data_IF_609379150436
#
_entry.id   IF_609379150436
#
_cell.length_a   1.000
_cell.length_b   1.000
_cell.length_c   1.000
_cell.angle_alpha   90.00
_cell.angle_beta   90.00
_cell.angle_gamma   90.00
#
_symmetry.space_group_name_H-M   'P 1'
#
loop_
_entity.id
_entity.type
_entity.pdbx_description
1 polymer ?
#
# COMPACT_ATOMS: atom_id res chain seq x y z
N UNK A 1 -58.55 -9.53 -38.17
CA UNK A 1 -57.71 -8.32 -37.31
C UNK A 1 -57.46 -8.79 -36.04
N UNK A 2 -55.72 -9.01 -35.76
CA UNK A 2 -55.32 -9.12 -34.70
C UNK A 2 -55.10 -7.68 -33.36
N UNK A 3 -55.36 -7.87 -32.36
CA UNK A 3 -55.30 -6.75 -30.95
C UNK A 3 -53.92 -6.00 -31.63
N UNK A 4 -53.01 -7.14 -30.96
CA UNK A 4 -51.21 -6.81 -32.11
C UNK A 4 -51.08 -5.77 -33.00
N UNK A 5 -51.76 -6.16 -33.55
CA UNK A 5 -51.64 -5.60 -35.23
C UNK A 5 -52.34 -4.30 -35.17
N UNK A 6 -53.53 -3.63 -34.79
CA UNK A 6 -54.15 -3.08 -34.19
C UNK A 6 -52.77 -1.76 -32.93
N UNK A 7 -52.64 -2.49 -32.00
CA UNK A 7 -51.72 -1.76 -31.25
C UNK A 7 -50.61 -0.78 -31.89
N UNK A 8 -49.70 -1.64 -32.89
CA UNK A 8 -48.39 -1.86 -33.09
C UNK A 8 -48.59 -0.23 -34.43
N UNK A 9 -49.92 -0.88 -35.09
CA UNK A 9 -50.39 0.69 -35.95
C UNK A 9 -50.18 1.68 -35.44
N UNK A 10 -51.00 1.67 -34.31
CA UNK A 10 -51.57 2.64 -33.23
C UNK A 10 -49.81 3.73 -32.75
N UNK A 11 -49.28 2.70 -32.16
CA UNK A 11 -47.68 2.94 -32.04
C UNK A 11 -46.95 3.58 -32.83
N UNK A 12 -47.19 3.34 -34.28
CA UNK A 12 -46.49 3.95 -35.32
C UNK A 12 -47.12 4.99 -36.03
N UNK A 13 -48.03 5.71 -35.73
CA UNK A 13 -48.82 6.66 -36.05
C UNK A 13 -48.73 7.98 -35.35
N UNK A 14 -48.17 7.44 -34.00
CA UNK A 14 -47.93 8.53 -32.54
C UNK A 14 -46.57 8.02 -32.65
N UNK A 15 -46.00 8.07 -33.44
CA UNK A 15 -43.85 7.68 -32.93
C UNK A 15 -43.89 8.62 -32.56
N UNK A 16 -43.60 9.93 -32.91
CA UNK A 16 -43.18 10.88 -31.76
C UNK A 16 -43.80 10.57 -29.95
N UNK A 17 -44.49 10.85 -29.77
CA UNK A 17 -45.11 10.68 -28.32
C UNK A 17 -44.96 9.66 -27.74
N UNK A 18 -45.31 8.69 -28.36
CA UNK A 18 -44.44 7.55 -28.25
C UNK A 18 -43.25 6.58 -27.86
N UNK A 19 -42.37 7.32 -28.81
CA UNK A 19 -40.66 7.52 -28.41
C UNK A 19 -40.65 8.25 -27.45
N UNK A 20 -41.15 9.20 -27.17
CA UNK A 20 -40.72 9.99 -25.84
C UNK A 20 -40.94 9.28 -24.75
N UNK A 21 -42.18 8.39 -24.04
CA UNK A 21 -42.74 7.72 -23.39
C UNK A 21 -41.98 6.77 -23.36
N UNK A 22 -41.73 5.90 -24.50
CA UNK A 22 -40.49 4.63 -24.45
C UNK A 22 -39.40 4.87 -23.44
N UNK A 23 -38.46 6.50 -23.85
CA UNK A 23 -37.24 7.05 -23.26
C UNK A 23 -37.59 7.27 -22.31
N UNK A 24 -38.39 7.93 -21.71
CA UNK A 24 -38.34 8.01 -20.03
C UNK A 24 -38.84 7.03 -19.35
N UNK A 25 -39.53 6.12 -19.77
CA UNK A 25 -39.28 4.74 -19.00
C UNK A 25 -38.30 3.98 -18.79
N UNK A 26 -37.64 4.07 -20.40
CA UNK A 26 -36.13 3.24 -20.50
C UNK A 26 -35.59 4.27 -19.45
N UNK A 27 -35.22 5.28 -19.66
CA UNK A 27 -34.66 6.12 -18.26
C UNK A 27 -34.13 5.97 -16.51
N UNK A 28 -35.69 5.62 -16.73
CA UNK A 28 -35.72 4.96 -15.23
C UNK A 28 -35.57 3.92 -15.07
N UNK A 29 -36.05 2.90 -15.26
CA UNK A 29 -35.32 1.66 -15.60
C UNK A 29 -33.58 1.53 -15.62
N UNK A 30 -33.21 2.19 -16.63
CA UNK A 30 -31.57 2.13 -16.90
C UNK A 30 -30.97 2.77 -15.39
N UNK A 31 -31.97 4.05 -15.08
CA UNK A 31 -31.08 4.71 -13.79
C UNK A 31 -31.16 3.62 -12.18
N UNK A 32 -32.49 2.90 -12.36
CA UNK A 32 -32.34 1.72 -11.22
C UNK A 32 -31.63 0.69 -11.20
N UNK A 33 -31.15 0.26 -12.66
CA UNK A 33 -30.68 -0.71 -12.30
C UNK A 33 -28.89 -0.31 -12.35
N UNK A 34 -28.50 0.91 -12.97
CA UNK A 34 -27.23 1.32 -12.55
C UNK A 34 -26.70 1.44 -11.06
N UNK A 35 -27.59 1.99 -10.25
CA UNK A 35 -27.47 1.87 -9.24
C UNK A 35 -27.47 0.74 -8.32
N UNK A 36 -28.37 -0.35 -8.89
CA UNK A 36 -28.35 -1.53 -8.12
C UNK A 36 -26.83 -2.35 -8.24
N UNK A 37 -26.50 -2.36 -9.71
CA UNK A 37 -25.52 -3.04 -10.04
C UNK A 37 -23.94 -1.73 -9.67
N UNK A 38 -23.89 -0.56 -9.87
CA UNK A 38 -23.01 0.05 -8.56
C UNK A 38 -22.82 -0.27 -7.32
N UNK A 39 -23.79 -0.32 -6.77
CA UNK A 39 -23.94 -1.33 -5.48
C UNK A 39 -23.38 -2.46 -5.23
N UNK A 40 -24.01 -2.87 -5.91
CA UNK A 40 -23.14 -4.49 -5.98
C UNK A 40 -21.60 -4.82 -6.18
N UNK A 41 -21.58 -3.61 -6.95
CA UNK A 41 -19.92 -3.61 -7.41
C UNK A 41 -18.87 -3.29 -6.21
N UNK A 42 -20.20 -2.06 -5.80
CA UNK A 42 -19.16 -1.34 -4.45
C UNK A 42 -18.71 -2.61 -3.68
N UNK A 43 -20.00 -3.08 -3.00
CA UNK A 43 -20.34 -4.31 -2.22
C UNK A 43 -19.26 -5.15 -2.18
N UNK A 44 -19.15 -6.11 -3.19
CA UNK A 44 -17.96 -7.11 -3.49
C UNK A 44 -16.71 -6.79 -3.72
N UNK A 45 -16.49 -5.31 -4.12
CA UNK A 45 -14.95 -4.83 -3.88
C UNK A 45 -14.68 -5.00 -2.61
N UNK A 46 -15.61 -4.38 -1.66
CA UNK A 46 -15.30 -4.11 -0.20
C UNK A 46 -15.83 -5.25 0.95
N UNK A 47 -16.01 -6.50 0.47
CA UNK A 47 -16.71 -7.42 0.93
C UNK A 47 -15.70 -8.63 0.38
N UNK A 48 -14.77 -8.55 -0.25
CA UNK A 48 -13.88 -9.22 -0.66
C UNK A 48 -12.88 -9.54 0.85
N UNK A 49 -13.28 -9.31 2.16
CA UNK A 49 -12.88 -9.25 3.52
C UNK A 49 -11.94 -10.31 3.80
N UNK A 50 -12.15 -11.25 3.03
CA UNK A 50 -10.89 -12.38 3.29
C UNK A 50 -9.46 -12.30 2.78
N UNK A 51 -8.68 -11.81 3.43
CA UNK A 51 -6.96 -11.56 3.20
C UNK A 51 -7.07 -12.58 3.78
N UNK A 52 -5.01 -12.72 3.51
CA UNK A 52 -4.75 -13.91 4.06
C UNK A 52 -4.46 -13.55 5.79
N UNK A 53 -4.69 -12.50 5.65
CA UNK A 53 -4.01 -12.21 7.11
C UNK A 53 -5.18 -11.92 8.44
N UNK A 54 -4.90 -11.85 9.21
CA UNK A 54 -6.02 -12.32 10.85
C UNK A 54 -5.62 -10.34 11.27
N UNK A 55 -5.08 -9.61 10.84
CA UNK A 55 -4.83 -8.23 11.87
C UNK A 55 -3.83 -7.17 11.12
N UNK A 56 -3.56 -5.91 10.69
CA UNK A 56 -3.29 -5.13 10.24
C UNK A 56 -2.49 -4.07 11.19
N UNK A 57 -1.53 -3.79 11.37
CA UNK A 57 -0.89 -3.23 12.33
C UNK A 57 -0.01 -2.30 11.90
N UNK A 58 -0.20 -1.13 12.31
CA UNK A 58 0.00 0.07 12.06
C UNK A 58 -0.02 1.78 12.80
N UNK A 59 0.42 2.68 12.28
CA UNK A 59 0.25 3.78 13.15
C UNK A 59 -0.69 4.01 13.79
N UNK A 60 -1.06 4.70 14.88
CA UNK A 60 -2.04 5.21 15.73
C UNK A 60 -3.02 6.16 14.61
N UNK A 61 -4.20 6.24 14.57
CA UNK A 61 -5.17 6.80 13.91
C UNK A 61 -6.60 6.04 13.37
N UNK A 62 -6.96 6.54 12.13
CA UNK A 62 -8.20 6.31 11.67
C UNK A 62 -7.83 4.50 11.25
N UNK A 63 -9.02 3.70 11.97
CA UNK A 63 -8.56 2.01 11.38
C UNK A 63 -8.91 1.94 9.76
N UNK A 64 -10.34 2.83 9.26
CA UNK A 64 -10.58 2.82 7.89
C UNK A 64 -8.97 3.52 7.13
N UNK A 65 -8.66 4.03 7.25
CA UNK A 65 -7.62 4.75 6.71
C UNK A 65 -6.36 3.73 6.43
N UNK A 66 -6.50 2.98 7.84
CA UNK A 66 -5.28 1.91 8.01
C UNK A 66 -5.18 0.65 7.02
N UNK A 67 -6.69 0.39 6.83
CA UNK A 67 -7.22 -0.53 5.80
C UNK A 67 -7.17 0.14 4.48
N UNK A 68 -7.34 0.91 4.32
CA UNK A 68 -8.10 1.69 2.66
C UNK A 68 -6.19 1.94 2.35
N UNK A 69 -5.22 2.05 3.10
CA UNK A 69 -3.87 2.64 2.74
C UNK A 69 -2.79 1.12 2.71
N UNK A 70 -3.11 0.29 3.62
CA UNK A 70 -2.15 -1.01 3.79
C UNK A 70 -2.56 -1.94 2.76
N UNK A 71 -4.13 -2.15 2.60
CA UNK A 71 -4.66 -3.34 1.78
C UNK A 71 -5.26 -3.13 -0.08
N UNK A 72 -5.28 -1.73 0.32
CA UNK A 72 -5.94 -1.07 -1.01
C UNK A 72 -5.28 -0.19 -1.84
N UNK A 73 -4.16 -0.01 -0.92
CA UNK A 73 -3.32 1.13 -1.30
C UNK A 73 -3.66 2.30 -1.78
N UNK A 74 -4.71 3.11 -1.32
CA UNK A 74 -5.74 4.22 -1.20
C UNK A 74 -5.47 4.94 -0.13
N UNK A 75 -5.85 5.79 -0.49
CA UNK A 75 -5.75 7.46 0.81
C UNK A 75 -4.51 8.05 0.31
N UNK A 76 -4.65 9.16 1.52
CA UNK A 76 -3.16 9.96 1.54
C UNK A 76 -1.95 9.44 2.54
N UNK A 77 -1.07 10.42 2.60
CA UNK A 77 0.05 9.62 3.62
C UNK A 77 -0.11 9.81 5.03
N UNK A 78 0.52 8.04 5.33
CA UNK A 78 0.61 7.84 6.64
C UNK A 78 1.70 7.93 7.19
N UNK A 79 1.70 8.36 8.65
CA UNK A 79 3.15 7.77 9.85
C UNK A 79 3.25 6.44 9.95
N UNK A 80 4.35 6.35 9.20
CA UNK A 80 5.29 4.71 9.37
C UNK A 80 5.39 4.26 10.88
N UNK A 81 5.35 2.98 10.98
CA UNK A 81 6.01 2.84 12.58
C UNK A 81 7.36 2.34 12.17
N UNK A 82 8.41 2.02 13.48
CA UNK A 82 9.70 2.03 13.23
C UNK A 82 9.99 0.34 12.94
N UNK A 83 11.09 0.60 12.06
CA UNK A 83 11.40 -1.18 11.26
C UNK A 83 11.65 -1.93 13.09
N UNK A 84 12.48 -1.41 13.80
CA UNK A 84 12.15 -2.36 14.99
C UNK A 84 11.06 -2.78 15.64
N UNK A 85 9.76 -1.95 15.69
CA UNK A 85 8.91 -2.41 16.26
C UNK A 85 8.30 -3.75 15.32
N UNK A 86 8.04 -4.09 13.45
CA UNK A 86 8.10 -4.47 13.01
C UNK A 86 9.18 -5.90 13.22
N UNK A 87 10.45 -5.96 13.61
CA UNK A 87 11.22 -6.87 14.21
C UNK A 87 10.64 -7.84 15.22
N UNK A 88 10.18 -7.15 16.65
CA UNK A 88 9.21 -7.62 17.67
C UNK A 88 8.32 -8.24 17.17
N UNK A 89 7.71 -7.80 16.11
CA UNK A 89 6.11 -8.24 15.89
C UNK A 89 6.53 -9.95 14.96
N UNK A 90 8.03 -9.85 14.43
CA UNK A 90 8.41 -11.28 13.71
C UNK A 90 8.83 -12.19 14.76
N UNK A 91 9.39 -11.74 15.42
CA UNK A 91 9.84 -12.61 16.89
C UNK A 91 8.80 -13.08 18.16
N UNK A 92 7.26 -12.47 17.73
CA UNK A 92 6.36 -12.66 18.71
C UNK A 92 5.93 -14.34 18.61
N UNK A 93 5.60 -15.41 19.60
CA UNK A 93 5.60 -16.56 19.27
C UNK A 93 4.29 -17.18 18.80
N UNK A 94 3.33 -15.94 19.09
CA UNK A 94 1.92 -15.90 18.80
C UNK A 94 1.63 -15.40 16.85
N UNK A 95 2.86 -14.86 16.57
CA UNK A 95 2.71 -14.63 14.95
C UNK A 95 3.27 -15.57 13.96
N UNK A 96 2.26 -16.05 13.15
CA UNK A 96 2.87 -17.16 12.13
C UNK A 96 3.57 -16.73 11.24
N UNK A 97 3.21 -15.61 10.68
CA UNK A 97 3.77 -14.22 10.02
C UNK A 97 3.18 -12.83 10.29
N UNK A 98 4.60 -12.26 10.02
CA UNK A 98 4.53 -10.33 9.78
C UNK A 98 5.55 -9.99 8.79
N UNK A 99 4.20 -9.94 7.94
CA UNK A 99 4.70 -9.15 6.88
C UNK A 99 4.79 -7.25 6.85
N UNK A 100 5.79 -6.76 6.48
CA UNK A 100 6.20 -5.51 6.35
C UNK A 100 5.63 -5.13 4.82
N UNK A 101 4.94 -3.60 5.25
CA UNK A 101 4.77 -3.08 3.69
C UNK A 101 5.29 -1.52 4.11
N UNK A 102 5.64 -1.25 2.67
CA UNK A 102 6.12 0.35 2.47
C UNK A 102 5.36 0.98 1.47
N UNK A 103 5.09 1.66 1.99
CA UNK A 103 4.04 2.76 0.97
C UNK A 103 4.84 4.38 0.86
N UNK A 104 4.37 4.83 -0.61
CA UNK A 104 5.03 6.04 -0.83
C UNK A 104 5.47 6.29 -2.31
N UNK A 105 5.96 5.32 -2.77
CA UNK A 105 6.30 5.72 -4.38
C UNK A 105 5.30 4.92 -5.13
N UNK A 106 5.15 5.73 -6.26
CA UNK A 106 4.50 5.27 -7.89
C UNK A 106 4.82 4.92 -8.92
N UNK A 107 4.29 3.81 -9.75
CA UNK A 107 5.08 3.97 -11.17
C UNK A 107 5.32 5.26 -12.10
N UNK A 108 6.44 5.41 -13.14
CA UNK A 108 5.84 6.66 -13.64
C UNK A 108 4.80 6.91 -14.33
N UNK A 109 4.42 6.03 -15.40
CA UNK A 109 2.90 5.42 -15.96
C UNK A 109 1.91 5.08 -15.17
N UNK A 110 1.04 6.29 -14.71
CA UNK A 110 -0.52 6.09 -14.30
C UNK A 110 -0.05 6.33 -12.60
N UNK A 111 0.64 6.73 -12.28
CA UNK A 111 0.87 6.64 -10.32
C UNK A 111 0.46 5.11 -9.70
N UNK A 112 0.62 3.96 -10.59
CA UNK A 112 0.12 2.88 -9.72
C UNK A 112 1.05 2.62 -8.34
N UNK A 113 0.41 2.45 -7.37
CA UNK A 113 1.18 1.99 -6.16
C UNK A 113 2.56 0.86 -6.12
N UNK A 114 3.79 1.46 -5.96
CA UNK A 114 4.70 0.54 -5.69
C UNK A 114 4.86 0.24 -4.02
N UNK A 115 4.56 -1.33 -4.02
CA UNK A 115 4.84 -1.71 -1.72
C UNK A 115 5.85 -2.69 -1.99
N UNK A 116 7.25 -1.91 -1.05
CA UNK A 116 7.96 -2.40 -0.37
C UNK A 116 7.76 -3.43 0.42
N UNK A 117 8.39 -4.61 0.17
CA UNK A 117 8.20 -5.27 1.20
C UNK A 117 8.85 -7.27 0.98
N UNK A 118 8.63 -7.82 1.70
CA UNK A 118 9.53 -8.80 1.71
C UNK A 118 9.07 -10.47 0.88
N UNK A 119 10.17 -10.95 0.79
CA UNK A 119 9.48 -12.56 -0.14
C UNK A 119 8.43 -12.88 0.28
N UNK A 120 8.55 -13.33 1.74
CA UNK A 120 7.30 -13.80 2.08
C UNK A 120 5.56 -13.26 2.23
N UNK A 121 5.68 -12.59 1.59
CA UNK A 121 4.41 -11.69 1.41
C UNK A 121 3.55 -12.27 0.34
N UNK A 122 4.38 -13.12 -0.90
CA UNK A 122 4.06 -14.11 -1.92
C UNK A 122 3.37 -15.82 -1.57
N UNK A 123 4.46 -15.95 0.21
CA UNK A 123 3.70 -17.17 0.76
C UNK A 123 2.42 -17.34 1.02
N UNK A 124 1.81 -16.33 1.91
CA UNK A 124 0.92 -15.91 2.54
C UNK A 124 -0.39 -15.94 1.22
N UNK A 125 -1.56 -16.60 1.22
CA UNK A 125 -2.85 -17.00 0.44
C UNK A 125 -3.40 -15.40 0.56
N UNK A 126 -3.52 -14.98 -0.83
CA UNK A 126 -3.72 -13.52 -0.72
C UNK A 126 -5.18 -13.52 0.02
N UNK A 127 -6.52 -14.46 -0.35
CA UNK A 127 -6.99 -15.10 0.19
C UNK A 127 -7.45 -16.54 0.53
N UNK A 128 -7.69 -16.97 1.88
CA UNK A 128 -7.59 -18.52 2.30
C UNK A 128 -7.85 -19.72 1.33
N UNK A 129 -6.84 -20.35 1.39
CA UNK A 129 -6.96 -21.08 0.07
C UNK A 129 -6.99 -20.71 -1.32
N UNK A 130 -6.22 -19.58 -1.23
CA UNK A 130 -6.29 -19.10 -2.82
C UNK A 130 -4.63 -18.58 -2.59
N UNK A 131 -3.36 -19.16 -2.95
CA UNK A 131 -2.10 -18.89 -3.35
C UNK A 131 -1.57 -17.99 -4.49
N UNK A 132 -0.89 -17.41 -4.23
CA UNK A 132 -0.27 -16.17 -5.08
C UNK A 132 0.02 -17.65 -6.33
N UNK A 133 0.09 -17.31 -7.79
CA UNK A 133 1.13 -17.68 -8.54
C UNK A 133 1.81 -16.59 -9.58
N UNK A 134 3.28 -17.29 -9.76
CA UNK A 134 3.90 -16.37 -9.87
C UNK A 134 4.19 -16.63 -11.41
N UNK A 135 4.05 -16.14 -12.46
CA UNK A 135 5.07 -16.60 -13.79
C UNK A 135 6.07 -15.61 -13.50
N UNK A 136 7.48 -16.39 -13.58
CA UNK A 136 8.69 -16.18 -13.36
C UNK A 136 9.42 -16.20 -12.14
N UNK A 137 10.19 -15.23 -11.24
CA UNK A 137 11.05 -15.58 -10.24
C UNK A 137 9.74 -14.42 -9.05
N UNK A 138 9.57 -14.74 -7.74
CA UNK A 138 9.73 -14.03 -6.42
C UNK A 138 10.48 -12.87 -6.71
N UNK A 139 10.69 -11.70 -5.89
CA UNK A 139 11.82 -10.55 -5.81
C UNK A 139 12.97 -11.44 -4.70
N UNK A 140 14.29 -11.45 -4.82
CA UNK A 140 14.92 -11.89 -4.26
C UNK A 140 15.96 -11.16 -3.87
N UNK A 141 15.91 -10.05 -5.02
CA UNK A 141 17.48 -9.23 -5.26
C UNK A 141 17.11 -7.86 -4.93
N UNK A 142 17.94 -6.82 -3.81
CA UNK A 142 17.34 -5.63 -3.98
C UNK A 142 16.40 -4.95 -4.59
N UNK A 143 16.95 -4.55 -6.33
CA UNK A 143 16.27 -3.81 -7.56
C UNK A 143 15.41 -4.75 -7.99
N UNK A 144 15.41 -6.33 -7.24
CA UNK A 144 13.64 -6.84 -7.99
C UNK A 144 12.17 -6.74 -7.91
N UNK A 145 11.26 -6.42 -9.25
CA UNK A 145 10.50 -6.39 -8.71
C UNK A 145 9.06 -7.74 -9.29
N UNK A 146 7.97 -7.79 -8.86
CA UNK A 146 7.11 -8.44 -9.36
C UNK A 146 5.94 -7.59 -10.00
N UNK A 147 5.17 -7.76 -10.49
CA UNK A 147 4.10 -6.68 -11.33
C UNK A 147 3.05 -7.65 -11.15
N UNK A 148 1.88 -6.87 -10.50
CA UNK A 148 0.22 -7.16 -10.64
C UNK A 148 -0.41 -7.44 -11.90
N UNK A 149 -1.11 -8.32 -11.80
CA UNK A 149 -1.87 -8.60 -12.92
C UNK A 149 -2.38 -7.70 -14.04
N UNK A 150 -2.90 -7.17 -13.02
CA UNK A 150 -3.78 -5.66 -13.79
C UNK A 150 -2.93 -4.83 -14.71
N UNK A 151 -1.60 -4.28 -14.24
CA UNK A 151 -0.60 -3.56 -14.19
C UNK A 151 0.32 -4.53 -15.66
N UNK A 152 -0.20 -5.77 -15.42
CA UNK A 152 0.88 -6.44 -16.83
C UNK A 152 0.19 -6.50 -18.10
N UNK A 153 -1.29 -6.21 -17.64
CA UNK A 153 -2.60 -5.87 -18.64
C UNK A 153 -2.60 -4.59 -19.58
N UNK A 154 -2.45 -3.88 -18.45
CA UNK A 154 -2.96 -2.19 -18.71
C UNK A 154 -1.92 -1.64 -19.44
N UNK A 155 -0.59 -1.58 -18.69
CA UNK A 155 0.98 -1.08 -18.75
C UNK A 155 1.48 -2.02 -19.84
N UNK A 156 1.22 -3.26 -20.22
CA UNK A 156 2.13 -4.23 -20.59
C UNK A 156 3.63 -4.46 -20.14
N UNK A 157 3.47 -4.41 -18.98
CA UNK A 157 5.05 -4.82 -18.26
C UNK A 157 4.81 -5.93 -18.19
N UNK A 158 6.10 -6.61 -18.16
CA UNK A 158 6.13 -8.21 -18.29
C UNK A 158 7.94 -8.51 -17.78
N UNK A 159 8.10 -9.32 -17.90
CA UNK A 159 9.52 -10.13 -17.15
C UNK A 159 10.54 -9.32 -17.55
N UNK A 160 11.57 -8.68 -17.11
CA UNK A 160 12.59 -7.79 -17.59
C UNK A 160 12.61 -6.32 -18.45
N UNK A 161 11.19 -5.65 -17.96
CA UNK A 161 11.11 -4.44 -17.83
C UNK A 161 11.82 -3.81 -16.80
N UNK A 162 12.02 -2.51 -17.17
CA UNK A 162 12.86 -2.07 -15.86
C UNK A 162 12.11 -0.32 -15.67
N UNK A 163 12.03 -0.06 -14.45
CA UNK A 163 11.39 1.16 -14.34
C UNK A 163 11.99 1.79 -13.22
N UNK A 164 11.78 3.20 -13.34
CA UNK A 164 11.97 3.82 -11.51
C UNK A 164 10.81 4.36 -10.85
N UNK A 165 11.49 4.14 -9.75
CA UNK A 165 10.12 4.70 -8.64
C UNK A 165 10.04 6.34 -8.68
N UNK A 166 8.47 6.55 -8.54
CA UNK A 166 8.16 8.04 -8.60
C UNK A 166 8.12 8.50 -6.86
N UNK A 167 8.59 9.48 -6.49
CA UNK A 167 8.29 9.78 -4.84
C UNK A 167 6.93 10.37 -4.85
N UNK A 168 5.87 9.85 -4.44
CA UNK A 168 4.45 10.71 -4.04
C UNK A 168 4.16 10.52 -5.54
N UNK A 169 2.99 11.15 -5.88
CA UNK A 169 2.12 11.82 -6.68
C UNK A 169 2.94 12.93 -7.74
N UNK A 170 3.89 13.67 -7.47
CA UNK A 170 4.53 14.72 -8.15
C UNK A 170 5.96 13.69 -8.88
N UNK A 171 5.45 14.10 -10.21
CA UNK A 171 6.42 13.59 -11.51
C UNK A 171 8.09 14.06 -11.23
N UNK A 172 8.42 14.96 -10.48
CA UNK A 172 9.38 15.94 -10.01
C UNK A 172 10.49 15.03 -9.02
N UNK A 173 10.28 14.03 -8.61
CA UNK A 173 11.15 13.03 -7.88
C UNK A 173 11.16 11.74 -7.97
N UNK A 174 11.81 11.56 -9.39
CA UNK A 174 12.44 10.56 -9.56
C UNK A 174 13.39 9.59 -9.36
N UNK A 175 13.51 8.73 -8.71
CA UNK A 175 14.65 8.01 -7.80
C UNK A 175 15.76 7.51 -9.11
N UNK A 176 16.69 7.37 -8.79
CA UNK A 176 17.70 6.98 -10.09
C UNK A 176 17.83 5.96 -10.68
N UNK A 177 17.95 4.71 -9.20
CA UNK A 177 17.57 3.96 -8.90
C UNK A 177 16.65 3.00 -9.92
N UNK A 178 16.95 1.45 -10.71
CA UNK A 178 15.93 1.03 -11.58
C UNK A 178 15.81 -0.25 -10.95
N UNK A 179 14.52 -0.44 -10.87
CA UNK A 179 13.91 -2.17 -10.57
C UNK A 179 13.63 -2.49 -12.07
N UNK A 180 13.69 -3.69 -11.56
CA UNK A 180 13.77 -4.68 -12.87
C UNK A 180 12.36 -5.86 -12.67
N UNK A 181 11.41 -5.99 -13.18
CA UNK A 181 10.75 -7.14 -13.29
C UNK A 181 11.07 -8.45 -13.89
N UNK A 182 10.71 -8.99 -12.39
CA UNK A 182 11.42 -10.51 -12.43
C UNK A 182 10.34 -11.40 -12.27
N UNK A 183 8.86 -11.16 -11.55
CA UNK A 183 8.23 -11.58 -11.70
C UNK A 183 6.58 -10.88 -12.19
N UNK A 184 5.70 -12.21 -12.63
CA UNK A 184 3.84 -11.22 -12.93
C UNK A 184 2.80 -12.05 -12.19
N UNK A 185 2.43 -12.02 -11.35
CA UNK A 185 1.42 -12.08 -10.99
C UNK A 185 0.34 -12.60 -11.78
N UNK A 186 -0.10 -13.99 -11.69
CA UNK A 186 -1.28 -14.13 -12.43
C UNK A 186 -2.69 -13.13 -11.32
N UNK A 187 -4.04 -13.13 -12.24
CA UNK A 187 -4.86 -12.62 -11.93
C UNK A 187 -5.72 -13.11 -10.22
N UNK A 188 -5.67 -12.10 -9.51
CA UNK A 188 -6.12 -12.17 -8.09
C UNK A 188 -7.30 -11.66 -7.83
N UNK A 189 -7.94 -10.55 -8.69
CA UNK A 189 -9.06 -9.88 -8.64
C UNK A 189 -9.25 -9.27 -7.12
N UNK A 190 -8.19 -9.15 -6.94
CA UNK A 190 -8.08 -7.81 -5.78
C UNK A 190 -7.51 -6.76 -5.63
N UNK A 191 -6.89 -6.04 -4.67
CA UNK A 191 -6.03 -5.07 -4.55
C UNK A 191 -4.53 -4.62 -5.94
N UNK A 192 -3.94 -6.37 -5.33
CA UNK A 192 -2.61 -6.59 -5.10
C UNK A 192 -2.70 -6.68 -7.26
N UNK A 193 -3.68 -6.58 -7.91
CA UNK A 193 -3.12 -6.65 -9.43
C UNK A 193 -3.09 -5.40 -10.02
N UNK A 194 -3.03 -4.11 -9.16
CA UNK A 194 -2.97 -3.10 -9.49
C UNK A 194 -1.76 -1.99 -8.77
N UNK A 195 -0.99 -2.80 -8.33
CA UNK A 195 0.36 -2.62 -7.64
C UNK A 195 1.57 -3.18 -8.21
N UNK A 196 2.80 -2.67 -7.73
CA UNK A 196 3.84 -3.55 -8.17
C UNK A 196 4.85 -3.37 -6.75
N UNK A 197 5.33 -4.78 -6.78
CA UNK A 197 5.96 -5.41 -5.50
C UNK A 197 7.19 -5.15 -5.46
N UNK A 198 7.89 -4.37 -4.73
CA UNK A 198 9.65 -4.27 -4.47
C UNK A 198 10.05 -5.05 -3.67
N UNK A 199 11.71 -5.38 -3.47
CA UNK A 199 12.29 -6.19 -2.14
C UNK A 199 12.31 -5.03 -1.48
N UNK A 200 12.31 -5.12 -0.24
CA UNK A 200 12.24 -4.19 1.02
C UNK A 200 13.41 -3.45 0.98
N UNK A 201 14.69 -4.24 0.81
CA UNK A 201 15.87 -3.60 0.94
C UNK A 201 16.46 -2.72 -0.40
N UNK A 202 15.19 -3.13 -1.25
CA UNK A 202 15.48 -1.79 -2.19
C UNK A 202 14.81 -0.33 -2.48
N UNK A 203 14.31 -0.80 -1.62
CA UNK A 203 13.35 0.27 -0.89
C UNK A 203 14.08 1.45 -0.23
N UNK A 204 14.52 0.92 0.61
CA UNK A 204 15.36 1.52 1.63
C UNK A 204 16.58 2.06 1.03
N UNK A 205 17.14 1.08 -0.15
CA UNK A 205 18.31 1.76 -1.04
C UNK A 205 17.87 3.16 -1.52
N UNK A 206 16.70 3.61 -2.06
CA UNK A 206 16.52 4.81 -2.02
C UNK A 206 16.63 5.94 -1.55
N UNK A 207 17.14 6.53 -2.13
CA UNK A 207 17.38 8.18 -1.00
C UNK A 207 15.99 8.78 -0.76
N UNK A 208 15.95 9.21 0.51
CA UNK A 208 15.18 9.88 0.74
C UNK A 208 13.93 8.26 2.07
N UNK A 209 14.44 7.56 2.05
CA UNK A 209 14.02 6.56 2.72
C UNK A 209 13.86 6.12 4.05
N UNK A 210 15.36 6.55 4.52
CA UNK A 210 16.23 6.75 5.72
C UNK A 210 15.50 7.95 6.25
N UNK A 211 15.20 7.93 7.72
CA UNK A 211 14.95 8.83 8.65
C UNK A 211 16.24 9.28 9.49
N UNK A 212 16.48 10.86 9.55
CA UNK A 212 17.43 11.44 10.57
C UNK A 212 17.60 10.73 11.99
N UNK A 213 18.89 9.88 12.03
CA UNK A 213 19.10 9.54 13.24
C UNK A 213 18.58 9.58 14.69
N UNK A 214 18.29 11.34 15.01
CA UNK A 214 17.87 11.65 16.40
C UNK A 214 16.33 11.04 16.30
N UNK A 215 15.08 11.52 14.73
CA UNK A 215 13.96 11.47 14.97
C UNK A 215 13.80 9.98 14.91
N UNK A 216 14.55 9.02 14.60
CA UNK A 216 14.65 7.61 14.44
C UNK A 216 14.83 6.87 15.86
N UNK A 217 15.53 7.76 16.64
CA UNK A 217 15.61 7.37 18.25
C UNK A 217 14.57 7.83 18.87
N UNK A 218 13.78 8.99 18.72
CA UNK A 218 12.89 9.36 19.78
C UNK A 218 11.58 8.37 19.50
N UNK A 219 11.09 8.52 18.12
CA UNK A 219 10.40 7.07 17.76
C UNK A 219 10.86 5.90 17.91
N UNK A 220 11.94 5.42 18.10
CA UNK A 220 12.57 4.18 18.94
C UNK A 220 11.55 4.03 20.42
N UNK A 221 12.42 4.90 20.94
CA UNK A 221 11.85 5.32 22.46
C UNK A 221 10.56 5.35 22.68
N UNK A 222 9.85 6.43 21.80
CA UNK A 222 8.28 6.53 21.96
C UNK A 222 7.51 4.64 21.87
N UNK A 223 7.84 3.71 20.89
CA UNK A 223 7.57 2.67 21.05
C UNK A 223 7.87 1.64 22.33
N UNK A 224 9.08 1.72 22.47
CA UNK A 224 9.50 1.08 23.75
C UNK A 224 8.79 1.43 25.26
N UNK A 225 8.66 2.51 24.81
CA UNK A 225 7.78 2.72 26.43
C UNK A 225 6.15 2.57 26.21
N UNK A 226 5.50 2.46 25.57
CA UNK A 226 4.14 2.14 24.67
C UNK A 226 4.40 0.31 24.75
N UNK A 227 5.21 -0.38 24.78
CA UNK A 227 5.59 -1.90 24.71
C UNK A 227 5.59 -2.47 26.53
N UNK A 228 6.18 -1.06 27.00
CA UNK A 228 6.52 -1.17 28.64
C UNK A 228 7.66 -2.18 28.73
N UNK A 229 8.94 -1.38 27.69
CA UNK A 229 10.13 -1.86 27.67
C UNK A 229 11.45 -0.91 27.66
N UNK A 230 12.13 -0.76 28.07
CA UNK A 230 13.65 -0.08 28.08
C UNK A 230 14.09 0.15 26.54
N UNK A 231 14.24 1.56 25.97
CA UNK A 231 14.52 1.62 24.95
C UNK A 231 16.46 0.51 24.98
N UNK A 232 16.29 0.51 23.40
CA UNK A 232 17.42 0.09 23.11
C UNK A 232 18.82 0.32 23.09
N UNK A 233 19.77 -0.30 23.54
CA UNK A 233 21.37 0.49 24.06
C UNK A 233 22.05 -0.25 23.19
N UNK A 234 22.08 1.03 22.26
CA UNK A 234 23.09 0.22 21.41
C UNK A 234 23.71 1.61 20.12
N UNK A 235 22.76 3.10 20.36
CA UNK A 235 23.57 4.17 19.01
C UNK A 235 24.84 4.76 19.81
N UNK A 236 25.99 3.97 19.65
CA UNK A 236 27.28 4.78 20.04
C UNK A 236 27.23 5.82 18.80
N UNK A 237 27.30 7.20 19.12
CA UNK A 237 27.37 7.72 18.11
C UNK A 237 28.56 8.04 17.78
N UNK A 238 29.34 8.24 16.39
CA UNK A 238 30.58 9.13 15.69
C UNK A 238 31.29 9.94 17.19
N UNK A 239 32.40 9.66 17.41
CA UNK A 239 32.44 10.97 18.46
C UNK A 239 32.62 12.29 17.28
N UNK A 240 31.82 13.29 17.48
CA UNK A 240 31.76 14.58 17.34
C UNK A 240 32.41 15.77 18.04
N UNK A 241 33.36 16.20 17.82
CA UNK A 241 34.58 16.77 18.57
C UNK A 241 33.23 18.43 18.28
N UNK A 242 32.82 18.82 19.88
CA UNK A 242 32.76 20.75 20.22
C UNK A 242 32.30 21.43 18.97
N UNK A 243 31.32 21.62 18.48
CA UNK A 243 31.21 23.33 18.41
C UNK A 243 29.83 24.19 18.75
N UNK A 244 29.96 25.04 19.59
CA UNK A 244 28.32 25.47 20.14
C UNK A 244 27.35 26.11 19.22
N UNK A 245 26.31 25.61 19.91
CA UNK A 245 24.83 26.15 19.54
C UNK A 245 24.54 27.80 19.60
N UNK A 246 23.89 28.25 18.32
CA UNK A 246 23.64 29.00 18.29
C UNK A 246 21.81 28.98 17.78
N UNK A 247 20.96 29.62 18.71
CA UNK A 247 19.47 28.98 19.26
C UNK A 247 19.11 30.44 17.91
N UNK A 248 18.65 29.53 17.03
CA UNK A 248 17.64 30.00 16.14
C UNK A 248 15.75 29.87 16.46
N UNK A 249 14.99 30.85 16.30
CA UNK A 249 13.31 30.77 16.55
C UNK A 249 12.92 30.07 15.29
N UNK A 250 11.41 29.13 15.80
CA UNK A 250 11.18 28.27 14.32
C UNK A 250 10.13 29.65 14.10
N UNK A 251 10.22 29.38 13.13
CA UNK A 251 8.64 29.85 12.01
C UNK A 251 9.58 29.39 10.68
N UNK A 252 8.69 28.70 9.58
CA UNK A 252 8.39 28.15 8.42
C UNK A 252 8.65 26.54 8.31
N UNK A 253 6.80 26.08 7.60
CA UNK A 253 7.17 25.79 5.74
C UNK A 253 8.38 25.37 5.19
N UNK A 254 8.66 23.96 5.07
CA UNK A 254 9.36 23.43 4.59
C UNK A 254 8.90 22.62 3.09
N UNK A 255 9.31 23.38 1.68
CA UNK A 255 9.62 23.62 0.84
C UNK A 255 11.01 23.63 0.67
N UNK A 256 11.89 22.47 0.90
CA UNK A 256 13.39 22.28 0.37
C UNK A 256 13.28 21.02 -1.03
N UNK A 257 13.62 21.89 -1.67
CA UNK A 257 14.37 21.68 -2.88
C UNK A 257 16.06 21.33 -2.51
N UNK A 258 16.57 20.16 -2.55
CA UNK A 258 18.17 20.30 -2.50
C UNK A 258 18.47 19.29 -3.73
N UNK A 259 19.57 20.51 -4.22
CA UNK A 259 20.29 20.28 -5.66
C UNK A 259 21.38 19.31 -4.99
N UNK A 260 20.91 17.99 -6.27
CA UNK A 260 21.83 16.48 -5.81
C UNK A 260 23.54 16.79 -5.90
N UNK A 261 24.11 16.95 -4.99
CA UNK A 261 25.60 16.11 -5.26
C UNK A 261 25.56 14.82 -5.37
N UNK A 262 26.35 14.31 -6.32
CA UNK A 262 26.45 13.56 -6.78
C UNK A 262 27.60 12.53 -5.55
N UNK A 263 27.56 11.42 -5.30
CA UNK A 263 27.59 10.40 -4.10
C UNK A 263 27.69 9.10 -5.12
N UNK A 264 28.40 8.98 -5.24
CA UNK A 264 28.99 7.47 -5.95
C UNK A 264 29.15 6.76 -4.35
N UNK A 265 27.58 5.95 -3.80
CA UNK A 265 27.99 5.13 -2.58
C UNK A 265 27.91 3.71 -2.97
N UNK A 266 28.67 3.48 -2.62
CA UNK A 266 28.77 1.56 -1.92
C UNK A 266 27.09 1.81 -0.98
N UNK A 267 26.22 1.32 -1.36
CA UNK A 267 24.96 1.59 -0.41
C UNK A 267 25.12 0.46 0.68
N UNK A 268 25.60 1.11 1.82
CA UNK A 268 25.98 0.48 2.92
C UNK A 268 24.80 0.32 3.42
N UNK A 269 24.44 -0.56 4.11
CA UNK A 269 23.09 -1.43 4.82
C UNK A 269 22.77 -0.55 5.72
N UNK A 270 21.50 0.19 5.84
CA UNK A 270 20.84 1.63 6.49
C UNK A 270 20.75 0.88 8.12
N UNK A 271 21.06 1.53 9.41
CA UNK A 271 20.53 0.52 10.46
C UNK A 271 18.97 0.82 10.78
N UNK A 272 18.81 -0.66 11.26
CA UNK A 272 17.54 -1.01 11.58
C UNK A 272 16.36 0.49 12.28
N UNK A 273 17.48 1.15 13.05
CA UNK A 273 16.92 2.16 14.02
C UNK A 273 16.20 2.89 12.91
N UNK A 274 16.98 3.67 11.94
CA UNK A 274 16.55 4.76 10.37
C UNK A 274 15.36 3.63 9.27
N UNK A 275 14.88 2.97 9.77
CA UNK A 275 14.62 2.12 8.63
C UNK A 275 12.75 2.49 9.42
N UNK A 276 11.64 2.60 8.81
CA UNK A 276 10.27 2.55 9.13
C UNK A 276 9.49 1.51 8.02
N UNK A 277 8.26 1.27 8.40
CA UNK A 277 7.48 0.50 7.97
C UNK A 277 6.00 1.26 7.92
N UNK A 278 5.26 1.03 6.94
CA UNK A 278 3.90 1.50 7.00
C UNK A 278 2.54 0.76 7.40
N UNK A 279 2.65 -0.20 7.18
CA UNK A 279 1.94 -1.29 8.23
C UNK A 279 3.46 -2.64 8.21
N UNK A 280 2.40 -3.62 8.74
CA UNK A 280 2.65 -4.80 9.18
C UNK A 280 1.44 -5.44 8.92
N UNK A 281 1.08 -6.53 7.98
CA UNK A 281 0.23 -7.51 7.86
C UNK A 281 0.70 -8.78 8.57
N UNK A 282 -0.66 -9.17 9.30
CA UNK A 282 0.29 -10.22 10.60
C UNK A 282 -0.95 -11.38 10.21
N UNK A 283 -0.56 -12.71 10.10
CA UNK A 283 -1.19 -13.89 10.17
C UNK A 283 -0.79 -14.73 11.58
N UNK A 284 -2.31 -15.14 12.64
CA UNK A 284 -1.61 -15.55 13.91
C UNK A 284 -1.63 -17.53 14.07
N UNK A 285 -0.77 -18.23 14.59
CA UNK A 285 -0.75 -19.49 14.74
C UNK A 285 -2.14 -19.75 15.08
N UNK A 286 -3.37 -19.62 15.60
CA UNK A 286 -4.36 -19.79 15.97
C UNK A 286 -5.25 -18.86 15.74
N UNK A 287 -6.24 -18.76 14.84
CA UNK A 287 -7.46 -18.33 14.52
C UNK A 287 -8.12 -17.80 15.71
N UNK A 288 -8.03 -18.47 17.00
CA UNK A 288 -8.56 -18.66 18.05
C UNK A 288 -8.30 -17.94 19.39
N UNK A 289 -7.25 -17.28 19.21
CA UNK A 289 -6.68 -17.01 20.17
C UNK A 289 -7.24 -15.31 20.71
N UNK A 290 -8.11 -15.73 21.97
CA UNK A 290 -9.15 -14.49 22.55
C UNK A 290 -8.59 -13.57 23.30
N UNK A 291 -8.89 -12.35 23.91
CA UNK A 291 -8.54 -11.16 23.67
C UNK A 291 -7.46 -10.33 24.28
N UNK A 292 -6.06 -11.10 24.28
CA UNK A 292 -5.42 -10.47 24.72
C UNK A 292 -4.87 -9.72 23.74
N UNK A 293 -4.47 -9.50 22.35
CA UNK A 293 -4.30 -8.89 21.19
C UNK A 293 -6.08 -8.28 20.97
N UNK A 294 -6.61 -7.25 21.56
CA UNK A 294 -7.54 -6.72 21.02
C UNK A 294 -7.37 -6.04 20.42
N UNK A 295 -7.94 -5.66 19.40
CA UNK A 295 -7.69 -4.45 18.46
C UNK A 295 -8.12 -3.08 18.98
N UNK A 296 -7.14 -3.11 20.03
CA UNK A 296 -7.09 -1.68 20.74
C UNK A 296 -6.88 -0.58 19.60
N UNK A 297 -8.07 -0.14 19.38
CA UNK A 297 -8.20 1.58 18.77
C UNK A 297 -7.34 2.63 19.57
N UNK A 298 -6.27 2.50 19.75
CA UNK A 298 -5.57 3.87 20.39
C UNK A 298 -6.65 4.96 19.26
N UNK A 299 -7.15 5.27 20.17
CA UNK A 299 -7.96 6.36 20.19
C UNK A 299 -7.13 7.46 20.51
N UNK A 300 -7.00 8.58 19.93
CA UNK A 300 -6.57 9.87 20.44
C UNK A 300 -7.64 10.42 20.96
N UNK A 301 -7.25 10.90 22.34
CA UNK A 301 -8.24 11.90 23.00
C UNK A 301 -8.39 13.09 21.76
N UNK A 302 -9.32 13.33 21.57
CA UNK A 302 -9.66 14.67 21.16
C UNK A 302 -9.21 16.01 21.41
#
# INVERSE_FOLDING_TARGET
>A
MNLVTIAWKSLRQRSLTSSLTAFSVSLGIMLMVAVIVINGVVERSFSQSSTGYDMVIGVKGSPLELVLKSIYYMGGPMENIPYTYYKKLKEDPRIERAIPITLGDTTPEGAHPIVGTIPEFFEVPYIPNRPFKIKGKVMSEPFDAVVGAGLHRSLGWDIGHEFQPVHGVSLEDIHEEKFKVVGVLEATGTPVDNAVYIHLDGFYKLAGHEKPVDEAKKKAEQYAKVAGETPPEGATAPKEENQPAEEKKQEEEHEEHHEGEKHDHEHEELPDEQKEVTAVLVRTIAPTLPPVMIPEINEAPY
#
